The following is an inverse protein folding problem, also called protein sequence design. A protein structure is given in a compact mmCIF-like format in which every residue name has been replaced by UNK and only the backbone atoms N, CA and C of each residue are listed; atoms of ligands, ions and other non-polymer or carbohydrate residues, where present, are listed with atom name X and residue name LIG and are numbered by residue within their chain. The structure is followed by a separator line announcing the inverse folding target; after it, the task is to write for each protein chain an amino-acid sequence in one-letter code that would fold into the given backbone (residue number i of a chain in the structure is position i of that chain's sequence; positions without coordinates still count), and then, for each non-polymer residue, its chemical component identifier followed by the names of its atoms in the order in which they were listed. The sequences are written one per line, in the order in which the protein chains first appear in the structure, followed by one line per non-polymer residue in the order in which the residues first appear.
data_IF_571333581994
#
_entry.id   IF_571333581994
#
_cell.length_a   1.000
_cell.length_b   1.000
_cell.length_c   1.000
_cell.angle_alpha   90.00
_cell.angle_beta   90.00
_cell.angle_gamma   90.00
#
_symmetry.space_group_name_H-M   'P 1'
#
loop_
_entity.id
_entity.type
_entity.pdbx_description
1 polymer ?
#
# COMPACT_ATOMS: atom_id res chain seq x y z
N UNK A 1 -18.99 5.77 -13.93
CA UNK A 1 -18.86 4.66 -12.46
C UNK A 1 -18.89 3.47 -12.45
N UNK A 2 -18.22 2.06 -11.97
CA UNK A 2 -18.57 1.25 -11.79
C UNK A 2 -19.71 0.60 -11.69
N UNK A 3 -20.08 -0.28 -11.72
CA UNK A 3 -21.53 -0.83 -11.39
C UNK A 3 -21.64 -2.36 -10.84
N UNK A 4 -20.66 -3.34 -11.37
CA UNK A 4 -20.26 -4.66 -10.59
C UNK A 4 -18.85 -4.63 -9.74
N UNK A 5 -18.87 -5.40 -8.82
CA UNK A 5 -17.89 -5.26 -7.82
C UNK A 5 -17.59 -6.89 -8.19
N UNK A 6 -17.84 -8.08 -8.75
CA UNK A 6 -17.36 -9.01 -8.72
C UNK A 6 -16.53 -9.58 -9.59
N UNK A 7 -16.58 -8.59 -11.05
CA UNK A 7 -15.53 -9.18 -11.76
C UNK A 7 -15.20 -7.35 -12.50
N UNK A 8 -14.10 -7.53 -13.12
CA UNK A 8 -13.87 -6.20 -14.05
C UNK A 8 -14.84 -6.31 -15.13
N UNK A 9 -15.75 -5.51 -15.33
CA UNK A 9 -16.88 -5.22 -16.16
C UNK A 9 -16.29 -4.05 -17.19
N UNK A 10 -16.13 -4.10 -18.57
CA UNK A 10 -15.97 -2.79 -19.19
C UNK A 10 -15.15 -1.95 -18.95
N UNK A 11 -14.50 -0.86 -19.66
CA UNK A 11 -13.84 0.23 -19.38
C UNK A 11 -14.97 1.55 -19.55
N UNK A 12 -15.04 2.01 -18.26
CA UNK A 12 -15.76 3.11 -18.02
C UNK A 12 -15.21 4.55 -17.55
N UNK A 13 -14.02 4.37 -18.31
CA UNK A 13 -12.64 5.95 -18.04
C UNK A 13 -12.12 5.81 -19.10
N UNK A 14 -12.37 7.39 -19.58
CA UNK A 14 -12.11 8.00 -21.22
C UNK A 14 -10.52 8.25 -21.01
N UNK A 15 -10.13 8.49 -19.92
CA UNK A 15 -9.25 9.01 -19.40
C UNK A 15 -8.05 8.32 -17.92
N UNK A 16 -7.14 8.61 -18.04
CA UNK A 16 -6.29 8.25 -17.09
C UNK A 16 -6.72 9.06 -15.53
N UNK A 17 -6.42 7.97 -14.40
CA UNK A 17 -7.01 8.36 -12.65
C UNK A 17 -6.52 10.19 -12.38
N UNK A 18 -4.95 9.58 -12.62
CA UNK A 18 -4.31 10.93 -12.70
C UNK A 18 -3.98 12.40 -13.94
N UNK A 19 -4.94 13.52 -13.74
CA UNK A 19 -4.36 14.09 -14.99
C UNK A 19 -3.27 14.55 -14.51
N UNK A 20 -2.64 14.72 -13.48
CA UNK A 20 -1.77 15.66 -13.71
C UNK A 20 -0.94 15.26 -11.44
N UNK A 21 0.35 14.86 -11.86
CA UNK A 21 1.18 15.68 -10.57
C UNK A 21 2.04 16.24 -10.67
N UNK A 22 2.37 16.71 -9.35
CA UNK A 22 3.44 18.51 -9.34
C UNK A 22 4.72 17.77 -8.95
N UNK A 23 5.60 16.53 -10.03
CA UNK A 23 6.15 15.95 -9.65
C UNK A 23 7.69 16.08 -8.81
N UNK A 24 8.09 17.97 -9.32
CA UNK A 24 8.96 18.42 -9.07
C UNK A 24 9.07 18.65 -7.54
N UNK A 25 7.28 18.95 -7.08
CA UNK A 25 7.14 19.57 -5.54
C UNK A 25 6.76 17.89 -4.79
N UNK A 26 6.54 16.96 -5.43
CA UNK A 26 5.88 15.73 -4.54
C UNK A 26 7.27 14.91 -4.46
N UNK A 27 8.41 14.58 -5.59
CA UNK A 27 9.54 14.08 -5.62
C UNK A 27 10.79 14.96 -5.03
N UNK A 28 10.50 15.95 -4.56
CA UNK A 28 11.73 16.86 -3.87
C UNK A 28 11.38 16.49 -2.72
N UNK A 29 10.44 16.03 -2.32
CA UNK A 29 10.57 15.59 -0.54
C UNK A 29 11.06 14.94 -0.19
N UNK A 30 11.85 14.88 1.05
CA UNK A 30 13.00 13.55 1.15
C UNK A 30 12.14 12.27 1.60
N UNK A 31 11.10 12.12 1.89
CA UNK A 31 10.29 10.33 2.27
C UNK A 31 9.24 10.38 0.78
N UNK A 32 9.28 11.19 -0.13
CA UNK A 32 9.31 10.84 -1.04
C UNK A 32 10.16 10.18 -2.48
N UNK A 33 10.84 11.64 -2.15
CA UNK A 33 11.87 10.85 -2.86
C UNK A 33 12.81 9.72 -2.86
N UNK A 34 12.84 9.24 -1.20
CA UNK A 34 13.36 7.91 -1.13
C UNK A 34 12.72 6.72 -1.30
N UNK A 35 11.33 7.13 -0.95
CA UNK A 35 10.14 6.32 -1.52
C UNK A 35 9.85 5.57 -2.78
N UNK A 36 10.14 6.42 -3.99
CA UNK A 36 10.23 6.76 -5.27
C UNK A 36 11.35 5.83 -5.79
N UNK A 37 12.79 6.17 -5.23
CA UNK A 37 13.88 5.49 -5.05
C UNK A 37 13.43 3.85 -5.13
N UNK A 38 12.94 3.46 -3.55
CA UNK A 38 12.77 2.06 -3.78
C UNK A 38 12.05 1.72 -4.54
N UNK A 39 10.79 2.10 -4.89
CA UNK A 39 9.98 1.82 -6.01
C UNK A 39 10.20 1.40 -7.29
N UNK A 40 11.34 2.13 -7.88
CA UNK A 40 12.46 2.04 -8.95
C UNK A 40 12.73 0.51 -9.43
N UNK A 41 13.47 -0.02 -8.14
CA UNK A 41 14.23 -1.10 -7.88
C UNK A 41 13.56 -2.36 -8.32
N UNK A 42 11.96 -2.54 -8.54
CA UNK A 42 11.39 -3.28 -7.85
C UNK A 42 10.98 -3.15 -9.92
N UNK A 43 11.35 -4.60 -10.64
CA UNK A 43 9.92 -5.09 -11.52
C UNK A 43 9.57 -5.90 -11.19
N UNK A 44 8.51 -5.82 -11.48
CA UNK A 44 7.48 -6.73 -10.85
C UNK A 44 7.78 -7.97 -11.30
N UNK A 45 8.67 -8.84 -12.10
CA UNK A 45 8.74 -10.23 -12.29
C UNK A 45 8.91 -10.97 -11.43
N UNK A 46 7.92 -12.25 -11.35
CA UNK A 46 8.07 -13.34 -10.72
C UNK A 46 8.67 -14.12 -10.36
N UNK A 47 9.74 -14.29 -9.16
CA UNK A 47 10.22 -15.75 -9.34
C UNK A 47 11.25 -16.12 -9.09
N UNK A 48 12.09 -15.12 -9.68
CA UNK A 48 13.14 -15.20 -9.61
C UNK A 48 14.37 -14.67 -7.81
N UNK A 49 15.79 -15.46 -7.79
CA UNK A 49 15.55 -15.18 -5.96
C UNK A 49 16.27 -14.00 -6.27
N UNK A 50 15.58 -13.07 -5.07
CA UNK A 50 16.31 -11.49 -5.42
C UNK A 50 17.55 -11.91 -4.48
N UNK A 51 18.86 -10.95 -4.91
CA UNK A 51 19.89 -10.45 -4.38
C UNK A 51 20.00 -8.67 -4.03
N UNK A 52 19.66 -8.73 -2.28
CA UNK A 52 19.90 -7.72 -2.25
C UNK A 52 21.24 -6.65 -2.24
N UNK A 53 21.58 -5.64 -3.29
CA UNK A 53 22.58 -5.57 -3.39
C UNK A 53 22.70 -4.76 -2.34
N UNK A 54 23.93 -3.73 -2.66
CA UNK A 54 24.65 -2.89 -1.54
C UNK A 54 24.04 -1.83 -1.65
N UNK A 55 23.59 -1.23 -2.88
CA UNK A 55 22.48 -0.22 -3.05
C UNK A 55 21.57 0.46 -2.41
N UNK A 56 20.44 -0.89 -2.78
CA UNK A 56 19.43 -1.37 -2.12
C UNK A 56 19.23 -1.17 -1.32
N UNK A 57 20.85 -1.68 -0.41
CA UNK A 57 20.33 -1.54 1.46
C UNK A 57 20.58 -0.64 1.61
N UNK A 58 21.24 0.24 0.64
CA UNK A 58 21.59 2.00 1.51
C UNK A 58 19.94 2.87 1.28
N UNK A 59 19.26 2.47 0.51
CA UNK A 59 18.01 3.36 0.00
C UNK A 59 17.22 2.69 1.10
N UNK A 60 16.80 1.56 1.40
CA UNK A 60 16.30 0.86 2.37
C UNK A 60 16.67 1.83 3.65
N UNK A 61 17.71 2.14 3.87
CA UNK A 61 17.88 2.62 5.20
C UNK A 61 17.82 4.51 4.91
N UNK A 62 18.27 4.96 4.26
CA UNK A 62 17.89 6.69 3.45
C UNK A 62 16.41 6.28 3.39
N UNK A 63 15.46 5.90 3.12
CA UNK A 63 14.29 5.97 3.14
C UNK A 63 13.52 5.49 4.61
N UNK A 64 14.48 4.55 5.71
CA UNK A 64 14.43 4.70 7.10
C UNK A 64 14.45 5.90 8.21
N UNK A 65 15.33 6.57 7.67
CA UNK A 65 15.82 7.67 8.20
C UNK A 65 14.85 8.99 7.58
N UNK A 66 14.94 8.86 6.49
CA UNK A 66 14.09 9.69 5.99
C UNK A 66 12.20 9.96 7.29
N UNK A 67 11.61 9.04 6.74
CA UNK A 67 10.94 8.50 7.60
C UNK A 67 10.98 9.01 9.59
N UNK A 68 11.43 8.35 9.58
CA UNK A 68 11.99 8.80 11.56
C UNK A 68 11.83 10.35 11.47
N UNK A 69 12.39 10.74 11.05
CA UNK A 69 12.56 12.18 10.88
C UNK A 69 10.89 13.38 10.95
N UNK A 70 10.06 12.42 10.35
CA UNK A 70 8.81 13.03 10.48
C UNK A 70 7.82 12.86 11.56
N UNK A 71 7.31 13.96 11.98
CA UNK A 71 6.14 13.77 13.29
C UNK A 71 5.26 13.02 13.28
N UNK A 72 4.95 12.01 12.21
CA UNK A 72 4.04 10.88 11.48
C UNK A 72 4.92 9.34 12.42
N UNK A 73 6.23 9.16 12.33
CA UNK A 73 6.97 8.49 12.97
C UNK A 73 7.20 8.49 14.18
N UNK A 74 7.78 9.54 14.78
CA UNK A 74 7.67 10.04 15.98
C UNK A 74 6.99 9.63 16.94
N UNK A 75 5.68 10.19 16.18
CA UNK A 75 4.28 9.80 17.36
C UNK A 75 3.76 8.44 17.12
N UNK A 76 4.37 7.79 15.98
CA UNK A 76 3.97 6.17 15.73
C UNK A 76 4.85 5.08 16.62
N UNK A 77 6.26 6.25 16.89
CA UNK A 77 6.88 5.06 17.75
C UNK A 77 6.90 5.46 19.51
N UNK A 78 6.43 6.80 19.87
CA UNK A 78 6.21 7.05 20.82
C UNK A 78 4.91 6.23 21.58
N UNK A 79 3.86 6.23 20.46
CA UNK A 79 2.81 4.89 21.06
C UNK A 79 3.05 3.92 21.09
N UNK A 80 3.78 3.26 20.31
CA UNK A 80 4.60 1.77 20.19
C UNK A 80 5.14 1.74 21.45
N UNK A 81 5.95 2.60 21.80
CA UNK A 81 6.86 2.53 22.96
C UNK A 81 5.84 2.61 24.28
N UNK A 82 4.47 3.15 24.36
CA UNK A 82 3.88 3.46 25.42
C UNK A 82 2.91 1.78 25.90
N UNK A 83 2.84 1.29 24.57
CA UNK A 83 2.20 -0.01 24.50
C UNK A 83 3.20 -1.21 25.07
N UNK A 84 4.35 -1.11 24.92
CA UNK A 84 5.71 -1.73 25.32
C UNK A 84 6.08 -2.93 23.99
N UNK A 85 5.25 -2.54 22.58
CA UNK A 85 5.38 -2.99 21.64
C UNK A 85 6.83 -2.83 20.44
N UNK A 86 7.67 -1.36 20.99
CA UNK A 86 8.99 -1.23 20.23
C UNK A 86 9.87 -1.04 21.26
N UNK A 87 11.08 -0.92 21.10
CA UNK A 87 11.88 -0.27 21.74
C UNK A 87 12.00 1.27 21.66
N UNK A 88 12.42 1.47 23.23
CA UNK A 88 12.41 3.50 23.37
C UNK A 88 13.81 4.06 22.55
N UNK A 89 14.87 2.89 21.90
CA UNK A 89 15.84 3.32 21.29
C UNK A 89 15.58 3.24 19.99
N UNK A 90 15.79 4.52 19.93
CA UNK A 90 15.08 4.75 18.02
C UNK A 90 16.35 4.12 16.99
N UNK A 91 17.35 3.78 17.42
CA UNK A 91 18.10 2.97 16.46
C UNK A 91 17.78 1.39 16.47
N UNK A 92 17.58 0.97 18.00
CA UNK A 92 16.54 -0.19 17.87
C UNK A 92 15.20 0.10 17.14
N UNK A 93 14.74 1.08 16.98
CA UNK A 93 13.42 1.18 16.51
C UNK A 93 13.49 0.43 14.81
N UNK A 94 15.11 1.55 14.32
CA UNK A 94 15.46 1.91 12.79
C UNK A 94 15.53 0.35 12.45
N UNK A 95 16.02 -0.32 13.47
CA UNK A 95 16.64 -2.24 12.85
C UNK A 95 15.19 -2.82 12.96
N UNK A 96 14.43 -2.52 13.83
CA UNK A 96 13.15 -3.47 13.57
C UNK A 96 12.16 -2.73 12.50
N UNK A 97 12.59 -1.86 12.17
CA UNK A 97 11.44 -1.32 10.92
C UNK A 97 12.53 -1.93 9.71
N UNK A 98 13.50 -1.91 9.88
CA UNK A 98 14.27 -2.31 8.56
C UNK A 98 14.18 -4.03 8.45
N UNK A 99 14.31 -5.08 9.72
CA UNK A 99 13.48 -5.88 9.53
C UNK A 99 12.30 -6.24 9.21
N UNK A 100 11.02 -5.68 9.40
CA UNK A 100 9.69 -5.65 9.42
C UNK A 100 9.75 -5.76 7.59
N UNK A 101 10.07 -4.27 7.08
CA UNK A 101 9.82 -3.80 5.71
C UNK A 101 11.01 -4.60 4.89
N UNK A 102 11.81 -4.65 5.25
CA UNK A 102 12.90 -4.82 4.31
C UNK A 102 13.79 -5.93 4.12
N UNK A 103 13.49 -7.33 4.96
CA UNK A 103 14.36 -8.09 5.09
C UNK A 103 13.45 -9.09 4.10
N UNK A 104 14.25 -9.40 3.40
CA UNK A 104 13.73 -10.70 2.69
C UNK A 104 13.64 -12.47 3.68
N UNK A 105 12.21 -12.39 3.46
CA UNK A 105 11.83 -13.75 4.08
C UNK A 105 11.57 -14.96 2.87
N UNK A 106 11.47 -15.99 3.64
CA UNK A 106 10.73 -17.36 2.41
C UNK A 106 9.62 -17.27 2.25
N UNK A 107 8.70 -17.62 0.94
CA UNK A 107 7.32 -17.71 1.03
C UNK A 107 7.29 -19.11 1.09
N UNK A 108 6.14 -19.50 1.51
CA UNK A 108 5.57 -21.27 1.39
C UNK A 108 4.97 -21.75 0.09
N UNK A 109 6.56 -22.36 0.15
CA UNK A 109 7.13 -23.31 -0.89
C UNK A 109 7.60 -22.46 -2.07
N UNK A 110 8.89 -21.69 -1.58
CA UNK A 110 9.75 -20.81 -2.23
C UNK A 110 11.09 -21.52 -2.19
N UNK A 111 11.62 -21.44 -3.29
CA UNK A 111 13.35 -22.05 -3.12
C UNK A 111 14.05 -21.36 -2.30
N UNK A 112 14.36 -20.44 -1.87
CA UNK A 112 14.80 -19.04 -0.79
C UNK A 112 14.35 -17.99 -0.61
N UNK A 113 14.67 -17.23 -0.07
CA UNK A 113 14.27 -15.60 0.68
C UNK A 113 13.84 -14.68 -0.73
N UNK A 114 12.53 -14.67 -0.64
CA UNK A 114 12.11 -14.23 -2.52
C UNK A 114 11.36 -12.97 -2.39
N UNK A 115 11.11 -12.12 -1.22
CA UNK A 115 9.95 -11.07 -0.98
C UNK A 115 10.16 -10.04 0.27
N UNK A 116 9.77 -9.17 0.20
CA UNK A 116 10.16 -8.21 1.19
C UNK A 116 8.51 -8.05 1.37
N UNK A 117 8.42 -7.30 2.48
CA UNK A 117 7.00 -6.63 3.28
C UNK A 117 6.80 -5.38 2.57
N UNK A 118 7.91 -4.70 2.21
CA UNK A 118 8.08 -3.38 1.42
C UNK A 118 7.06 -4.00 -0.05
N UNK A 119 8.04 -5.12 -0.65
CA UNK A 119 7.17 -5.38 -1.97
C UNK A 119 5.64 -5.84 -1.71
N UNK A 120 5.15 -6.77 -0.83
CA UNK A 120 4.10 -7.11 -0.71
C UNK A 120 3.05 -6.03 -0.59
N UNK A 121 3.25 -4.89 0.14
CA UNK A 121 2.42 -3.85 0.28
C UNK A 121 2.56 -2.86 -0.78
N UNK A 122 3.75 -2.26 -1.21
CA UNK A 122 3.54 -1.23 -1.87
C UNK A 122 3.98 -1.47 -3.13
N UNK A 123 4.92 -2.02 -3.68
CA UNK A 123 5.45 -2.42 -4.93
C UNK A 123 4.10 -3.19 -5.52
N UNK A 124 3.72 -4.03 -5.13
CA UNK A 124 2.26 -5.02 -5.09
C UNK A 124 2.67 -6.13 -6.16
N UNK A 125 2.27 -7.52 -5.79
CA UNK A 125 2.60 -8.72 -6.16
C UNK A 125 1.53 -9.31 -7.09
N UNK A 126 1.81 -9.87 -8.47
CA UNK A 126 1.04 -10.85 -9.19
C UNK A 126 1.48 -12.04 -8.60
N UNK A 127 -0.11 -12.67 -8.69
CA UNK A 127 0.06 -14.40 -8.13
C UNK A 127 -0.73 -14.61 -9.34
N UNK A 128 -0.16 -15.20 -10.07
CA UNK A 128 -0.78 -16.50 -10.92
C UNK A 128 -1.10 -15.35 -11.88
N UNK A 129 -2.45 -15.54 -12.76
CA UNK A 129 -2.73 -14.53 -13.70
C UNK A 129 -3.67 -13.49 -13.43
N UNK A 130 -3.46 -12.67 -12.02
CA UNK A 130 -3.48 -11.69 -11.39
C UNK A 130 -3.55 -10.58 -10.43
N UNK A 131 -3.02 -9.31 -10.72
CA UNK A 131 -2.73 -8.28 -9.89
C UNK A 131 -3.39 -8.38 -8.35
N UNK A 132 -3.06 -8.85 -7.36
CA UNK A 132 -3.54 -8.57 -6.30
C UNK A 132 -3.36 -7.61 -5.33
N UNK A 133 -2.33 -7.20 -5.53
CA UNK A 133 -2.01 -5.47 -4.79
C UNK A 133 -1.84 -4.69 -5.75
N UNK A 134 -1.77 -3.71 -4.94
CA UNK A 134 -1.12 -2.16 -5.72
C UNK A 134 -2.59 -1.05 -4.62
N UNK A 135 -2.29 -0.48 -3.85
CA UNK A 135 -3.05 0.28 -2.69
C UNK A 135 -2.77 1.92 -2.61
N UNK A 136 -1.50 1.77 -3.16
CA UNK A 136 -0.52 2.99 -2.89
C UNK A 136 -0.28 3.77 -3.55
N UNK A 137 -1.13 5.17 -3.45
CA UNK A 137 -1.42 6.08 -4.73
C UNK A 137 0.00 6.22 -5.35
N UNK A 138 0.82 6.66 -4.75
CA UNK A 138 2.21 6.81 -5.72
C UNK A 138 2.63 5.66 -6.83
N UNK A 139 2.67 4.52 -6.34
CA UNK A 139 2.81 3.35 -7.40
C UNK A 139 1.58 3.17 -7.85
N UNK A 140 0.46 3.26 -7.74
CA UNK A 140 -0.63 3.76 -8.92
C UNK A 140 -0.15 4.63 -9.99
N UNK A 141 0.23 5.94 -9.68
CA UNK A 141 0.64 7.09 -10.44
C UNK A 141 1.11 6.93 -11.65
N UNK A 142 2.93 5.94 -10.58
CA UNK A 142 4.16 5.84 -11.08
C UNK A 142 3.65 5.04 -12.84
N UNK A 143 2.68 3.78 -12.51
CA UNK A 143 2.39 2.61 -12.90
C UNK A 143 1.36 2.89 -14.15
N UNK A 144 0.07 4.00 -13.89
CA UNK A 144 -0.53 4.52 -15.11
C UNK A 144 0.16 5.61 -15.69
N UNK A 145 1.22 6.55 -15.35
CA UNK A 145 2.63 7.10 -16.30
C UNK A 145 3.45 6.47 -17.07
N UNK A 146 3.18 4.78 -16.63
CA UNK A 146 4.54 4.36 -17.31
C UNK A 146 3.74 3.33 -18.79
N UNK A 147 2.36 3.31 -18.44
CA UNK A 147 1.10 2.66 -19.36
C UNK A 147 1.23 1.13 -18.89
N UNK A 148 1.44 1.05 -17.71
CA UNK A 148 1.14 -0.43 -17.47
C UNK A 148 -0.15 -0.53 -17.03
N UNK A 149 -0.61 0.32 -16.22
CA UNK A 149 -2.34 0.52 -16.03
C UNK A 149 -3.05 1.51 -16.74
N UNK A 150 -4.20 0.79 -17.14
CA UNK A 150 -5.33 1.05 -17.94
C UNK A 150 -6.02 1.29 -16.59
N UNK A 151 -7.09 2.63 -15.82
CA UNK A 151 -7.65 2.84 -15.03
C UNK A 151 -9.26 2.77 -16.04
N UNK A 152 -10.10 2.09 -15.42
CA UNK A 152 -11.28 1.87 -16.13
C UNK A 152 -12.64 2.55 -15.06
N UNK A 153 -12.86 3.02 -14.38
CA UNK A 153 -13.28 4.10 -13.40
C UNK A 153 -13.65 3.59 -12.55
N UNK A 154 -14.25 4.56 -11.02
CA UNK A 154 -14.59 4.04 -9.50
C UNK A 154 -15.84 4.22 -9.15
N UNK A 155 -16.15 3.34 -8.27
CA UNK A 155 -17.08 2.76 -7.41
C UNK A 155 -17.59 4.04 -6.39
N UNK A 156 -19.12 3.75 -6.80
CA UNK A 156 -19.41 5.08 -5.96
C UNK A 156 -19.81 4.57 -5.00
N UNK A 157 -19.37 5.08 -3.42
CA UNK A 157 -20.16 5.37 -2.02
C UNK A 157 -21.20 5.88 -1.72
N UNK A 158 -22.43 4.78 -1.02
CA UNK A 158 -23.83 5.75 -1.26
C UNK A 158 -23.50 6.18 0.67
N UNK A 159 -22.18 6.39 1.05
CA UNK A 159 -22.10 6.71 2.97
C UNK A 159 -21.78 8.16 3.09
N UNK A 160 -21.27 9.06 1.78
CA UNK A 160 -20.30 9.97 1.37
C UNK A 160 -21.69 11.19 1.20
N UNK A 161 -21.72 12.03 1.96
CA UNK A 161 -22.49 13.13 1.32
C UNK A 161 -21.43 13.96 0.79
N UNK A 162 -20.91 14.26 -0.70
CA UNK A 162 -20.46 14.64 -1.45
C UNK A 162 -19.03 15.61 -0.61
N UNK A 163 -18.01 14.86 -0.53
CA UNK A 163 -16.97 14.91 0.23
C UNK A 163 -16.21 16.19 -1.25
N UNK A 164 -15.98 17.14 -0.31
CA UNK A 164 -15.67 18.11 -1.33
C UNK A 164 -14.41 18.30 -1.66
N UNK A 165 -13.59 16.76 -1.19
CA UNK A 165 -12.43 16.18 -1.45
C UNK A 165 -12.47 14.52 -1.51
N UNK A 166 -12.68 14.03 -2.56
CA UNK A 166 -12.48 12.32 -2.30
C UNK A 166 -11.08 12.02 -2.11
N UNK A 167 -10.62 11.88 -0.56
CA UNK A 167 -8.75 11.10 -0.32
C UNK A 167 -9.31 9.45 -0.41
N UNK A 168 -10.19 8.86 -0.59
CA UNK A 168 -9.86 7.40 -0.70
C UNK A 168 -11.17 6.79 -1.86
N UNK A 169 -10.54 6.05 -2.44
CA UNK A 169 -11.29 6.12 -3.82
C UNK A 169 -11.35 4.24 -3.93
N UNK A 170 -12.40 3.61 -4.62
CA UNK A 170 -12.21 2.31 -5.11
C UNK A 170 -12.05 2.12 -6.38
N UNK A 171 -11.32 1.77 -6.81
CA UNK A 171 -10.92 1.46 -8.57
C UNK A 171 -11.43 0.44 -9.19
N UNK A 172 -11.30 0.34 -10.41
CA UNK A 172 -11.13 -0.73 -11.14
C UNK A 172 -9.93 -0.69 -12.48
N UNK A 173 -9.02 -1.26 -12.44
CA UNK A 173 -8.00 -1.00 -13.34
C UNK A 173 -7.48 -2.33 -14.21
N UNK A 174 -6.82 -2.21 -15.13
CA UNK A 174 -6.08 -3.55 -15.59
C UNK A 174 -4.35 -3.18 -15.68
N UNK A 175 -3.39 -4.22 -15.44
CA UNK A 175 -2.58 -3.92 -15.68
C UNK A 175 -1.52 -4.69 -16.83
N UNK A 176 -0.37 -4.47 -17.30
CA UNK A 176 -0.14 -4.93 -18.58
C UNK A 176 -1.53 -5.79 -18.96
N UNK A 177 -2.80 -5.31 -19.39
CA UNK A 177 -3.32 -5.76 -19.80
C UNK A 177 -4.28 -7.40 -19.48
N UNK A 178 -3.90 -7.44 -17.83
CA UNK A 178 -3.77 -8.67 -16.74
C UNK A 178 -5.19 -7.92 -16.18
N UNK A 179 -6.70 -8.02 -15.99
CA UNK A 179 -7.41 -8.42 -14.83
C UNK A 179 -6.72 -8.05 -13.84
N UNK A 180 -6.81 -6.61 -13.21
CA UNK A 180 -6.44 -6.43 -11.76
C UNK A 180 -7.54 -6.91 -10.88
N UNK A 181 -8.05 -7.11 -9.36
CA UNK A 181 -8.63 -7.22 -8.51
C UNK A 181 -9.75 -6.63 -9.36
N UNK A 182 -11.12 -6.74 -8.90
CA UNK A 182 -12.31 -5.90 -9.34
C UNK A 182 -12.59 -4.74 -8.98
N UNK A 183 -12.38 -4.44 -7.45
CA UNK A 183 -12.14 -3.37 -6.78
C UNK A 183 -10.84 -3.20 -5.85
N UNK A 184 -10.12 -2.52 -6.07
CA UNK A 184 -8.83 -1.75 -5.37
C UNK A 184 -9.54 -0.47 -4.71
N UNK A 185 -8.76 -0.64 -3.53
CA UNK A 185 -8.77 0.78 -2.59
C UNK A 185 -7.57 1.35 -2.75
N UNK A 186 -7.74 2.86 -2.85
CA UNK A 186 -6.41 3.90 -2.96
C UNK A 186 -6.84 4.92 -2.21
N UNK A 187 -6.06 4.96 -0.99
CA UNK A 187 -5.89 6.78 -0.35
C UNK A 187 -4.85 7.57 -1.18
N UNK A 188 -5.33 8.67 -1.93
CA UNK A 188 -5.19 9.75 -2.58
C UNK A 188 -4.57 10.41 -1.31
N UNK A 189 -2.88 10.85 -1.90
CA UNK A 189 -2.67 11.95 -1.06
C UNK A 189 -1.81 11.70 0.29
N UNK A 190 -1.66 10.39 0.59
CA UNK A 190 -1.15 10.28 1.64
C UNK A 190 0.47 10.07 1.68
N UNK A 191 1.31 10.49 2.97
CA UNK A 191 2.54 10.33 2.79
C UNK A 191 3.02 8.88 3.10
N UNK A 192 3.77 8.87 2.44
CA UNK A 192 5.13 6.99 2.62
C UNK A 192 4.96 6.67 3.91
N UNK A 193 5.33 7.94 5.03
CA UNK A 193 5.60 7.25 6.66
C UNK A 193 3.68 7.20 7.20
N UNK A 194 3.26 7.86 6.22
CA UNK A 194 1.83 7.15 6.84
C UNK A 194 1.00 5.98 6.70
N UNK A 195 1.30 5.65 5.70
CA UNK A 195 0.90 4.17 5.35
C UNK A 195 1.99 3.03 6.35
N UNK A 196 3.32 3.50 6.22
CA UNK A 196 3.74 2.76 6.78
C UNK A 196 3.75 2.62 8.64
N UNK A 197 3.45 3.68 9.03
CA UNK A 197 3.46 3.79 10.44
C UNK A 197 2.56 2.90 10.56
N UNK A 198 1.02 3.33 10.09
CA UNK A 198 -0.40 2.46 9.99
C UNK A 198 -0.55 0.83 10.28
N UNK A 199 0.60 0.30 9.13
CA UNK A 199 0.63 -0.65 9.05
C UNK A 199 1.26 -1.48 10.24
N UNK A 200 2.75 -0.77 10.46
CA UNK A 200 3.76 -0.53 11.68
C UNK A 200 2.78 -0.97 12.86
N UNK A 201 2.03 -0.24 12.96
CA UNK A 201 1.38 0.38 14.56
C UNK A 201 0.18 -0.98 14.44
N UNK A 202 -0.56 -1.60 13.58
CA UNK A 202 -1.49 -2.70 13.65
C UNK A 202 -0.37 -4.23 13.46
N UNK A 203 0.80 -4.14 13.08
CA UNK A 203 1.18 -5.64 12.79
C UNK A 203 1.77 -5.65 14.42
N UNK A 204 2.54 -4.76 15.13
CA UNK A 204 3.15 -4.69 16.35
C UNK A 204 2.60 -4.85 17.67
N UNK A 205 1.32 -4.49 17.21
CA UNK A 205 0.03 -4.53 18.57
C UNK A 205 -1.16 -6.31 17.98
N UNK A 206 -0.67 -7.20 17.08
CA UNK A 206 -0.96 -8.17 16.71
C UNK A 206 -2.17 -8.17 16.23
N UNK A 207 -2.35 -6.94 15.54
CA UNK A 207 -3.88 -6.85 15.03
C UNK A 207 -3.94 -7.12 13.45
N UNK A 208 -3.93 -8.29 13.34
CA UNK A 208 -4.25 -9.31 12.12
C UNK A 208 -5.63 -9.68 11.75
N UNK A 209 -5.82 -9.25 10.17
CA UNK A 209 -6.92 -9.42 9.96
C UNK A 209 -7.62 -7.24 9.93
N UNK A 210 -9.29 -7.03 9.85
CA UNK A 210 -9.27 -6.04 9.69
C UNK A 210 -10.03 -5.38 10.83
N UNK A 211 -9.39 -3.74 10.97
CA UNK A 211 -9.88 -3.37 11.90
C UNK A 211 -10.72 -1.31 11.49
N UNK A 212 -11.70 -1.60 12.00
CA UNK A 212 -12.51 -0.14 11.54
C UNK A 212 -11.61 1.08 12.18
N UNK A 213 -11.21 2.05 11.87
CA UNK A 213 -10.83 2.71 12.47
C UNK A 213 -11.60 4.59 11.59
N UNK A 214 -11.47 5.28 12.52
CA UNK A 214 -12.09 6.87 12.15
C UNK A 214 -11.04 7.55 11.66
N UNK A 215 -10.52 7.84 10.71
CA UNK A 215 -9.08 8.38 10.46
C UNK A 215 -10.11 10.49 10.09
N UNK A 216 -9.83 11.06 10.64
CA UNK A 216 -10.99 12.54 10.39
C UNK A 216 -12.42 12.37 10.10
N UNK A 217 -13.06 12.34 8.64
CA UNK A 217 -13.92 12.30 8.58
C UNK A 217 -14.24 10.93 7.88
N UNK A 218 -13.23 10.29 7.21
CA UNK A 218 -13.26 8.84 6.92
C UNK A 218 -13.75 7.57 7.90
N UNK A 219 -14.33 6.57 7.62
CA UNK A 219 -14.70 5.49 8.19
C UNK A 219 -14.12 4.27 7.46
N UNK A 220 -13.27 4.21 7.78
CA UNK A 220 -12.01 3.12 6.99
C UNK A 220 -11.36 2.03 7.69
N UNK A 221 -11.58 1.03 7.32
CA UNK A 221 -11.12 -0.43 7.77
C UNK A 221 -9.58 -0.38 7.02
N UNK A 222 -8.76 -0.88 8.03
CA UNK A 222 -7.68 -1.05 7.88
C UNK A 222 -7.08 -2.64 8.02
N UNK A 223 -6.72 -2.95 6.71
CA UNK A 223 -6.63 -4.44 6.59
C UNK A 223 -5.07 -4.69 7.00
N UNK A 224 -4.45 -5.21 7.76
CA UNK A 224 -3.09 -5.87 7.83
C UNK A 224 -3.23 -7.68 7.66
N UNK A 225 -2.71 -8.06 7.35
CA UNK A 225 -2.20 -10.07 7.07
C UNK A 225 -1.02 -9.82 7.21
N UNK A 226 -0.77 -10.58 8.19
CA UNK A 226 1.22 -10.80 8.59
C UNK A 226 1.51 -12.77 8.25
N UNK A 227 2.75 -12.65 7.84
CA UNK A 227 3.34 -14.38 7.78
C UNK A 227 3.34 -14.76 9.48
N UNK A 228 2.46 -14.73 10.24
CA UNK A 228 2.54 -15.14 10.95
C UNK A 228 3.74 -15.53 12.18
N UNK A 229 4.11 -16.50 12.33
CA UNK A 229 5.69 -16.61 13.07
C UNK A 229 6.65 -15.61 12.44
N UNK A 230 7.12 -14.76 11.11
CA UNK A 230 8.18 -13.70 11.40
C UNK A 230 7.56 -12.65 10.98
N UNK A 231 6.69 -12.41 11.84
CA UNK A 231 6.15 -10.91 12.08
C UNK A 231 6.61 -9.66 11.00
N UNK A 232 6.10 -10.43 9.48
CA UNK A 232 6.16 -9.73 8.74
C UNK A 232 5.03 -9.62 8.13
N UNK A 233 4.50 -8.42 7.15
CA UNK A 233 3.65 -7.89 5.95
C UNK A 233 3.41 -8.45 5.27
N UNK A 234 2.41 -9.21 4.71
CA UNK A 234 1.96 -10.31 3.20
C UNK A 234 1.44 -9.21 2.88
N UNK A 235 0.43 -8.68 3.36
CA UNK A 235 -0.79 -8.04 2.79
C UNK A 235 -0.97 -6.59 3.55
N UNK A 236 -1.48 -5.22 3.53
CA UNK A 236 -2.06 -4.39 4.38
C UNK A 236 -2.56 -3.35 3.10
N UNK A 237 -3.48 -2.96 3.31
CA UNK A 237 -4.29 -1.75 3.05
C UNK A 237 -5.33 -1.17 3.78
N UNK A 238 -5.80 -0.29 3.38
CA UNK A 238 -6.67 1.12 3.68
C UNK A 238 -8.37 0.97 2.32
N UNK A 239 -9.03 0.66 3.50
CA UNK A 239 -10.00 0.66 2.53
C UNK A 239 -11.40 1.62 3.32
N UNK A 240 -12.71 1.61 2.35
CA UNK A 240 -13.49 2.46 3.31
C UNK A 240 -13.80 1.55 3.90
N UNK A 241 -14.57 1.35 5.10
CA UNK A 241 -15.10 0.48 6.03
C UNK A 241 -16.89 0.19 5.12
N UNK A 242 -16.59 -1.36 4.98
CA UNK A 242 -17.61 -2.00 4.80
C UNK A 242 -18.10 -1.68 3.43
N UNK A 243 -16.71 -1.45 2.08
CA UNK A 243 -17.19 -1.16 1.28
C UNK A 243 -18.05 -2.92 0.19
N UNK A 244 -17.77 -4.15 1.10
CA UNK A 244 -18.35 -5.21 0.26
C UNK A 244 -19.45 -5.30 0.27
N UNK A 245 -20.23 -4.77 1.38
CA UNK A 245 -21.33 -4.59 1.35
C UNK A 245 -22.43 -3.48 0.46
N UNK A 246 -21.36 -2.51 0.44
CA UNK A 246 -22.08 -1.18 -0.92
C UNK A 246 -22.30 -2.12 -2.18
N UNK A 247 -20.41 -2.91 -2.64
CA UNK A 247 -19.98 -3.66 -4.03
C UNK A 247 -21.39 -4.89 -3.95
N UNK A 248 -22.05 -5.38 -2.99
CA UNK A 248 -23.02 -6.04 -3.29
C UNK A 248 -24.58 -5.98 -3.22
N UNK A 249 -24.15 -4.61 -2.91
CA UNK A 249 -26.30 -4.17 -2.84
C UNK A 249 -26.61 -4.02 -4.19
N UNK A 250 -25.59 -3.34 -5.28
CA UNK A 250 -26.23 -3.62 -6.71
C UNK A 250 -26.33 -4.81 -7.47
N UNK A 251 -26.19 -5.88 -6.98
CA UNK A 251 -26.40 -7.10 -7.96
C UNK A 251 -27.47 -7.63 -7.90
N UNK A 252 -28.30 -6.94 -6.95
CA UNK A 252 -30.07 -7.40 -6.86
C UNK A 252 -30.65 -6.28 -7.55
N UNK A 253 -30.52 -5.77 -9.10
CA UNK A 253 -31.68 -5.24 -10.21
C UNK A 253 -31.18 -5.74 -11.38
#
# INVERSE_FOLDING_TARGET
YVNSSREVRGDFARHKLFTWVDEDKVFSRPTYKAFHALLDNYEMEIGEEEVVTWAEKQENYTFLDAIMETKVMQEAHKFLVSKNAAPADEDKFKDMLHDIWFKLFRRKGARGNDSSSFEHVFVGEGRGTEMIGLHNWIQFYLQEKAGNINYHGYFRRQTVQDDDIVRLMAVQFTWKGIKAKPMCSVFIGTSPEFEVAAYTICLLLDRDGKIDVKLGEYEVEVAVHSFGFQRKLGTAYISAARMEQYANKNSKW
#
